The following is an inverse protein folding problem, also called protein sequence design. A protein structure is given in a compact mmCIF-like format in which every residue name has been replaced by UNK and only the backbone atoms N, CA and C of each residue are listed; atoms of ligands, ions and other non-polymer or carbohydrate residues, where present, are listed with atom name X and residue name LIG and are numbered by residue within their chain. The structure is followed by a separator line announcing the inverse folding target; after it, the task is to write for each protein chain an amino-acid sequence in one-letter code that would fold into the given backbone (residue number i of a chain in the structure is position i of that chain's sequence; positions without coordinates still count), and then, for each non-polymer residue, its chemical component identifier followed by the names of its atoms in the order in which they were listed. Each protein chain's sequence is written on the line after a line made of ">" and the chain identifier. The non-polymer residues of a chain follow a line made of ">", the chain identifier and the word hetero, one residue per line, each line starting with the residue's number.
data_IF_739047626848
#
_entry.id   IF_739047626848
#
_cell.length_a   1.000
_cell.length_b   1.000
_cell.length_c   1.000
_cell.angle_alpha   90.00
_cell.angle_beta   90.00
_cell.angle_gamma   90.00
#
_symmetry.space_group_name_H-M   'P 1'
#
loop_
_entity.id
_entity.type
_entity.pdbx_description
1 polymer ?
#
# COMPACT_ATOMS: atom_id res chain seq x y z
N UNK A 1 -8.43 -12.09 -7.62
CA UNK A 1 -7.61 -12.60 -6.29
C UNK A 1 -5.87 -13.09 -6.68
N UNK A 2 -6.19 -13.96 -6.86
CA UNK A 2 -4.34 -14.21 -7.06
C UNK A 2 -3.78 -13.28 -8.64
N UNK A 3 -4.58 -12.43 -9.50
CA UNK A 3 -3.50 -11.96 -10.64
C UNK A 3 -3.41 -10.75 -9.53
N UNK A 4 -4.10 -10.14 -8.90
CA UNK A 4 -3.43 -8.83 -8.33
C UNK A 4 -2.56 -8.42 -7.14
N UNK A 5 -2.59 -9.83 -6.58
CA UNK A 5 -1.44 -9.86 -5.63
C UNK A 5 -0.20 -10.32 -6.71
N UNK A 6 0.11 -11.03 -7.54
CA UNK A 6 1.16 -11.32 -8.52
C UNK A 6 1.71 -10.34 -9.14
N UNK A 7 0.80 -9.29 -10.01
CA UNK A 7 0.82 -7.82 -10.28
C UNK A 7 1.73 -7.22 -8.98
N UNK A 8 1.39 -6.68 -8.10
CA UNK A 8 1.57 -6.71 -6.67
C UNK A 8 3.45 -6.97 -6.76
N UNK A 9 3.14 -8.20 -6.31
CA UNK A 9 4.45 -8.65 -5.81
C UNK A 9 5.60 -8.12 -7.29
N UNK A 10 4.90 -8.20 -8.72
CA UNK A 10 5.89 -8.26 -10.07
C UNK A 10 6.37 -6.70 -10.20
N UNK A 11 5.43 -5.96 -9.63
CA UNK A 11 5.51 -4.59 -9.05
C UNK A 11 7.02 -4.15 -8.25
N UNK A 12 7.43 -5.01 -7.55
CA UNK A 12 8.24 -4.84 -6.36
C UNK A 12 7.53 -4.11 -4.83
N UNK A 13 6.37 -4.57 -4.86
CA UNK A 13 5.32 -3.72 -3.55
C UNK A 13 5.87 -4.18 -2.12
N UNK A 14 7.58 -5.01 -2.58
CA UNK A 14 8.38 -4.58 -0.70
C UNK A 14 9.25 -3.21 -0.94
N UNK A 15 9.65 -2.58 -2.20
CA UNK A 15 10.33 -1.56 -1.97
C UNK A 15 8.99 -0.01 -1.05
N UNK A 16 7.88 -0.46 -1.15
CA UNK A 16 6.66 0.33 0.00
C UNK A 16 6.71 -0.16 1.21
N UNK A 17 6.98 -1.36 1.54
CA UNK A 17 6.88 -1.76 3.17
C UNK A 17 8.26 -1.70 3.34
N UNK A 18 9.43 -1.88 2.65
CA UNK A 18 10.92 -1.56 3.35
C UNK A 18 11.81 -0.41 2.42
N UNK A 19 11.25 0.78 2.72
CA UNK A 19 11.73 2.08 1.89
C UNK A 19 12.84 2.00 2.74
N UNK A 20 12.57 2.10 3.97
CA UNK A 20 13.26 2.96 5.04
C UNK A 20 14.47 1.53 4.62
N UNK A 21 14.17 0.44 4.41
CA UNK A 21 15.85 -0.83 4.58
C UNK A 21 16.74 -0.33 3.26
N UNK A 22 16.36 0.19 2.67
CA UNK A 22 16.94 0.42 1.30
C UNK A 22 18.03 1.60 1.45
N UNK A 23 17.94 2.56 2.47
CA UNK A 23 18.73 3.49 2.89
C UNK A 23 19.90 2.78 3.05
N UNK A 24 21.39 2.79 3.03
CA UNK A 24 22.21 2.37 2.83
C UNK A 24 22.93 2.55 4.54
N UNK A 25 22.39 3.61 5.28
CA UNK A 25 22.53 4.27 6.69
C UNK A 25 21.61 3.33 7.45
N UNK A 26 20.45 3.01 6.66
CA UNK A 26 19.57 2.03 7.97
C UNK A 26 19.96 1.23 9.02
N UNK A 27 19.83 1.57 10.42
CA UNK A 27 20.73 0.95 11.48
C UNK A 27 20.04 -0.62 11.20
N UNK A 28 18.39 -1.12 10.91
CA UNK A 28 18.07 -2.04 10.98
C UNK A 28 18.53 -3.14 9.28
N UNK A 29 18.44 -3.53 10.15
CA UNK A 29 18.57 -4.96 8.52
C UNK A 29 17.79 -6.23 8.43
N UNK A 30 17.42 -6.23 7.18
CA UNK A 30 16.42 -7.43 7.40
C UNK A 30 16.89 -8.72 7.68
N UNK A 31 16.08 -9.71 8.33
CA UNK A 31 16.79 -10.92 8.76
C UNK A 31 17.30 -12.22 7.65
N UNK A 32 18.19 -12.84 7.89
CA UNK A 32 18.40 -13.33 6.91
C UNK A 32 17.53 -14.86 7.22
N UNK A 33 17.77 -15.30 6.26
CA UNK A 33 16.92 -16.88 5.75
C UNK A 33 17.06 -17.82 7.27
N UNK A 34 18.10 -17.97 8.12
CA UNK A 34 19.14 -19.32 8.97
C UNK A 34 18.43 -18.14 10.54
N UNK A 35 18.02 -17.17 10.02
CA UNK A 35 17.97 -16.83 11.83
C UNK A 35 16.23 -17.41 12.44
N UNK A 36 16.63 -17.51 13.71
CA UNK A 36 15.74 -17.93 14.02
C UNK A 36 14.33 -17.25 14.33
N UNK A 37 12.99 -18.04 14.03
CA UNK A 37 11.47 -17.60 14.15
C UNK A 37 11.62 -16.52 14.95
N UNK A 38 11.78 -16.81 16.30
CA UNK A 38 11.40 -16.00 17.36
C UNK A 38 12.88 -15.83 18.12
N UNK A 39 12.81 -14.18 18.57
CA UNK A 39 12.06 -13.48 18.55
C UNK A 39 12.46 -12.43 17.43
N UNK A 40 13.54 -12.59 16.62
CA UNK A 40 14.08 -12.09 15.47
C UNK A 40 13.04 -12.05 13.96
N UNK A 41 12.49 -12.89 13.75
CA UNK A 41 11.58 -12.81 12.75
C UNK A 41 10.78 -12.04 12.57
N UNK A 42 10.01 -12.95 13.65
CA UNK A 42 8.59 -12.23 14.28
C UNK A 42 8.90 -10.72 14.67
N UNK A 43 9.53 -10.48 15.17
CA UNK A 43 9.82 -8.41 15.52
C UNK A 43 9.94 -8.37 14.06
N UNK A 44 10.50 -8.60 12.97
CA UNK A 44 11.14 -7.88 11.83
C UNK A 44 9.49 -7.30 10.96
N UNK A 45 8.57 -8.72 11.14
CA UNK A 45 7.28 -9.08 10.28
C UNK A 45 6.66 -8.18 11.04
N UNK A 46 6.26 -8.01 12.64
CA UNK A 46 5.43 -7.04 13.31
C UNK A 46 5.96 -5.98 12.59
N UNK A 47 7.45 -5.17 13.04
CA UNK A 47 7.61 -4.00 12.82
C UNK A 47 7.16 -3.35 11.45
N UNK A 48 7.44 -4.59 10.21
CA UNK A 48 7.08 -3.99 8.90
C UNK A 48 5.92 -3.65 8.47
N UNK A 49 4.42 -4.93 9.33
CA UNK A 49 3.68 -4.78 8.81
C UNK A 49 2.47 -4.00 9.39
N UNK A 50 2.96 -4.47 11.07
CA UNK A 50 1.92 -3.82 12.01
C UNK A 50 2.56 -2.55 12.57
N UNK A 51 3.43 -1.75 12.58
CA UNK A 51 4.39 -0.83 13.10
C UNK A 51 4.46 -0.22 11.94
N UNK A 52 4.20 -0.45 10.74
CA UNK A 52 4.70 0.19 8.99
C UNK A 52 6.03 0.99 9.38
N UNK A 53 6.95 0.05 10.63
CA UNK A 53 8.03 1.24 10.74
C UNK A 53 9.09 1.49 9.26
N UNK A 54 9.07 0.57 8.42
CA UNK A 54 9.62 0.98 7.66
C UNK A 54 9.04 1.55 6.09
N UNK A 55 7.67 2.44 6.23
CA UNK A 55 7.28 2.85 5.01
C UNK A 55 7.63 4.06 5.14
N UNK A 56 7.66 4.72 3.69
CA UNK A 56 7.46 6.08 3.66
C UNK A 56 6.12 6.85 4.09
N UNK A 57 6.16 7.61 5.36
CA UNK A 57 5.05 8.39 5.28
C UNK A 57 5.06 9.57 4.64
N UNK A 58 3.86 10.07 4.18
CA UNK A 58 3.84 11.12 3.38
C UNK A 58 3.14 12.07 4.42
N UNK A 59 3.92 13.54 3.77
CA UNK A 59 3.37 14.96 4.90
C UNK A 59 1.55 15.30 4.52
N UNK A 60 1.38 14.44 3.60
CA UNK A 60 -0.26 14.75 3.06
C UNK A 60 -1.24 15.04 3.94
N UNK A 61 -2.27 15.72 3.75
CA UNK A 61 -3.52 15.57 4.96
C UNK A 61 -4.66 14.06 4.59
N UNK A 62 -4.68 13.62 5.24
CA UNK A 62 -6.14 11.74 4.95
C UNK A 62 -7.23 12.99 4.14
N UNK A 63 -7.37 13.72 4.11
CA UNK A 63 -7.86 14.62 2.97
C UNK A 63 -7.61 14.38 1.31
N UNK A 64 -6.15 15.06 1.12
CA UNK A 64 -5.22 14.99 0.21
C UNK A 64 -5.17 13.28 -0.49
N UNK A 65 -4.98 12.86 0.45
CA UNK A 65 -4.52 10.96 0.46
C UNK A 65 -5.84 10.69 -0.44
N UNK A 66 -7.41 11.05 0.36
CA UNK A 66 -8.37 10.72 -0.13
C UNK A 66 -8.15 11.05 -1.11
N UNK A 67 -8.04 12.01 -1.95
CA UNK A 67 -8.98 12.45 -3.21
C UNK A 67 -8.05 12.47 -4.23
N UNK A 68 -6.61 11.81 -3.73
CA UNK A 68 -5.33 10.69 -4.40
C UNK A 68 -5.61 9.39 -4.68
N UNK A 69 -6.56 9.15 -3.89
CA UNK A 69 -6.75 7.64 -4.25
C UNK A 69 -8.09 7.62 -4.72
N UNK A 70 -9.24 8.29 -4.81
CA UNK A 70 -9.96 8.70 -5.53
C UNK A 70 -9.79 8.27 -7.12
N UNK A 71 -8.77 9.15 -7.19
CA UNK A 71 -8.31 9.72 -9.07
C UNK A 71 -7.81 8.62 -9.35
N UNK A 72 -6.83 7.91 -8.90
CA UNK A 72 -5.10 7.09 -9.01
C UNK A 72 -6.39 5.69 -9.41
N UNK A 73 -7.56 4.95 -9.03
CA UNK A 73 -8.24 3.76 -9.05
C UNK A 73 -9.24 3.73 -10.52
N UNK A 74 -9.10 5.20 -10.98
CA UNK A 74 -9.30 5.15 -12.63
C UNK A 74 -8.47 4.48 -13.23
N UNK A 75 -7.10 4.11 -13.33
CA UNK A 75 -5.96 3.72 -14.16
C UNK A 75 -5.67 1.83 -13.40
N UNK A 76 -4.92 1.22 -14.13
CA UNK A 76 -4.26 -0.02 -13.71
C UNK A 76 -3.00 0.28 -12.57
N UNK A 77 -2.70 1.27 -11.92
CA UNK A 77 -1.50 1.53 -11.26
C UNK A 77 -1.88 0.91 -10.16
N UNK A 78 -1.58 -0.04 -9.64
CA UNK A 78 -1.99 -1.00 -8.39
C UNK A 78 -1.02 -0.46 -7.52
N UNK A 79 0.00 -0.47 -7.74
CA UNK A 79 1.08 0.28 -7.20
C UNK A 79 1.08 1.46 -6.12
N UNK A 80 0.31 2.60 -6.98
CA UNK A 80 0.23 3.92 -7.00
C UNK A 80 -1.22 3.93 -5.36
N UNK A 81 -2.31 3.29 -5.75
CA UNK A 81 -2.74 3.07 -5.04
C UNK A 81 -2.75 2.22 -3.26
N UNK A 82 -2.30 1.23 -3.76
CA UNK A 82 -1.74 0.29 -2.47
C UNK A 82 -0.70 2.01 -1.37
N UNK A 83 0.24 2.13 -2.19
CA UNK A 83 1.01 3.48 -1.82
C UNK A 83 0.20 4.52 -0.43
N UNK A 84 -1.01 5.06 -1.82
CA UNK A 84 -1.88 5.81 -0.50
C UNK A 84 -2.47 5.48 0.54
N UNK A 85 -3.20 3.97 0.03
CA UNK A 85 -3.66 3.24 1.53
C UNK A 85 -2.77 3.17 2.50
N UNK A 86 -1.14 2.17 2.19
CA UNK A 86 -0.72 2.05 3.13
C UNK A 86 -0.52 3.71 3.81
N UNK A 87 -0.03 5.03 2.85
CA UNK A 87 -0.31 6.10 4.01
C UNK A 87 -1.27 6.44 4.56
N UNK A 88 -2.64 5.84 4.81
CA UNK A 88 -4.16 6.00 5.38
C UNK A 88 -4.98 6.81 4.67
N UNK A 89 -5.03 6.31 3.48
CA UNK A 89 -6.02 6.96 2.43
C UNK A 89 -7.00 5.96 2.98
N UNK A 90 -8.31 6.68 3.11
CA UNK A 90 -9.74 5.51 2.83
C UNK A 90 -10.32 5.24 1.60
N UNK A 91 -10.49 3.70 1.80
CA UNK A 91 -10.86 3.13 0.83
C UNK A 91 -12.32 3.45 -0.06
N UNK A 92 -13.10 3.61 1.35
CA UNK A 92 -14.75 4.09 1.51
C UNK A 92 -14.78 5.65 1.18
N UNK A 93 -13.52 6.43 1.35
CA UNK A 93 -14.06 8.02 1.71
C UNK A 93 -15.47 8.58 -0.35
N UNK A 94 -15.94 9.15 0.29
CA UNK A 94 -16.48 9.93 -0.25
C UNK A 94 -16.45 11.69 -0.89
N UNK A 95 -16.29 11.21 -2.06
CA UNK A 95 -15.74 13.04 -2.71
C UNK A 95 -17.14 13.14 -3.34
N UNK A 96 -17.62 14.41 -2.41
CA UNK A 96 -19.22 15.00 -2.41
C UNK A 96 -19.13 15.66 -3.98
N UNK A 97 -18.43 16.61 -4.12
CA UNK A 97 -18.11 17.19 -5.80
C UNK A 97 -18.75 16.43 -6.85
N UNK A 98 -18.07 15.24 -6.88
CA UNK A 98 -18.22 14.05 -8.16
C UNK A 98 -19.15 12.80 -7.35
N UNK A 99 -19.72 12.61 -6.49
CA UNK A 99 -20.75 12.01 -5.54
C UNK A 99 -20.13 10.46 -5.90
N UNK A 100 -19.40 10.28 -5.66
CA UNK A 100 -18.51 8.72 -5.76
C UNK A 100 -17.45 8.65 -4.96
N UNK A 101 -17.25 7.25 -5.10
CA UNK A 101 -15.95 6.82 -4.09
C UNK A 101 -14.87 5.96 -5.23
N UNK A 102 -14.15 5.94 -4.32
CA UNK A 102 -12.90 4.78 -5.16
C UNK A 102 -13.24 3.91 -5.97
N UNK A 103 -14.38 2.65 -5.21
CA UNK A 103 -14.83 1.77 -5.89
C UNK A 103 -15.84 2.11 -7.49
N UNK A 104 -16.70 3.36 -7.05
CA UNK A 104 -17.52 3.70 -8.37
C UNK A 104 -16.77 3.93 -9.13
N UNK A 105 -15.46 4.76 -9.19
CA UNK A 105 -14.54 5.28 -10.07
C UNK A 105 -13.84 3.79 -10.70
N UNK A 106 -13.10 2.95 -9.64
CA UNK A 106 -12.76 1.80 -10.21
C UNK A 106 -13.72 0.66 -11.41
N UNK A 107 -15.23 0.80 -10.92
CA UNK A 107 -15.46 -0.05 -11.17
C UNK A 107 -15.90 0.50 -13.21
N UNK A 108 -16.20 1.44 -12.83
CA UNK A 108 -16.71 2.21 -14.14
C UNK A 108 -15.57 2.07 -15.02
N UNK A 109 -14.08 2.46 -14.40
CA UNK A 109 -12.82 2.25 -15.28
C UNK A 109 -12.78 1.00 -15.58
N UNK A 110 -13.39 0.02 -15.97
CA UNK A 110 -13.32 -1.56 -15.50
C UNK A 110 -12.22 -2.06 -15.43
N UNK A 111 -11.41 -0.92 -14.24
CA UNK A 111 -10.27 -1.84 -13.36
C UNK A 111 -10.41 -2.83 -11.98
N UNK A 112 -10.48 -4.05 -12.53
CA UNK A 112 -10.78 -5.29 -11.81
C UNK A 112 -9.78 -5.45 -10.38
N UNK A 113 -8.42 -5.20 -10.68
CA UNK A 113 -7.27 -5.23 -9.88
C UNK A 113 -7.38 -4.13 -8.92
N UNK A 114 -8.40 -3.12 -9.54
CA UNK A 114 -8.47 -2.30 -8.35
C UNK A 114 -9.57 -2.02 -7.22
N UNK A 115 -10.48 -2.88 -7.72
CA UNK A 115 -11.67 -2.74 -7.22
C UNK A 115 -11.44 -4.39 -6.00
N UNK A 116 -10.29 -5.39 -6.56
CA UNK A 116 -10.12 -6.01 -5.64
C UNK A 116 -9.42 -5.97 -4.79
N UNK A 117 -8.00 -4.71 -4.71
CA UNK A 117 -7.53 -3.70 -4.13
C UNK A 117 -8.43 -3.28 -3.21
N UNK A 118 -9.36 -2.63 -3.50
CA UNK A 118 -10.21 -1.62 -2.45
C UNK A 118 -11.10 -2.35 -1.79
N UNK A 119 -11.55 -3.78 -1.35
CA UNK A 119 -12.54 -4.29 -1.29
C UNK A 119 -11.57 -5.69 -0.30
N UNK A 120 -10.64 -5.58 0.07
CA UNK A 120 -9.41 -6.30 1.14
C UNK A 120 -9.16 -5.57 2.40
#
# INVERSE_FOLDING_TARGET
>A
LLAMVHSLNNSNINALWEHTLCDPKSPKKKPHNRDALHPTKADFIRAKHQQLAFVLRSNDSEEELNQQLHSSVRTNNLETSLRLLAQGADPNYHHEEKGSRPIHVAARAGQAGQVELLVV
#
